data_IF_501937180333
#
_entry.id   IF_501937180333
#
_cell.length_a   1.000
_cell.length_b   1.000
_cell.length_c   1.000
_cell.angle_alpha   90.00
_cell.angle_beta   90.00
_cell.angle_gamma   90.00
#
_symmetry.space_group_name_H-M   'P 1'
#
loop_
_entity.id
_entity.type
_entity.pdbx_description
1 polymer ?
#
# COMPACT_ATOMS: atom_id res chain seq x y z
N UNK A 1 -5.71 -15.25 -20.65
CA UNK A 1 -5.54 -13.88 -19.38
C UNK A 1 -4.78 -13.47 -18.71
N UNK A 2 -3.77 -12.54 -19.31
CA UNK A 2 -2.95 -11.81 -18.91
C UNK A 2 -2.93 -11.45 -17.34
N UNK A 3 -2.23 -12.03 -16.58
CA UNK A 3 -2.23 -11.62 -15.19
C UNK A 3 -1.36 -10.35 -15.64
N UNK A 4 -1.98 -9.60 -14.57
CA UNK A 4 -1.52 -7.97 -14.37
C UNK A 4 -0.28 -8.29 -13.62
N UNK A 5 0.79 -8.07 -14.36
CA UNK A 5 2.25 -8.51 -13.48
C UNK A 5 2.97 -6.71 -13.47
N UNK A 6 2.96 -6.38 -12.24
CA UNK A 6 3.47 -4.98 -11.86
C UNK A 6 4.96 -5.39 -11.32
N UNK A 7 6.16 -4.49 -12.01
CA UNK A 7 7.65 -4.48 -11.68
C UNK A 7 7.95 -4.25 -10.26
N UNK A 8 7.43 -4.97 -9.32
CA UNK A 8 7.91 -4.49 -7.58
C UNK A 8 8.88 -4.39 -7.18
N UNK A 9 9.14 -3.21 -6.77
CA UNK A 9 10.20 -2.92 -6.32
C UNK A 9 10.34 -2.77 -4.60
N UNK A 10 9.13 -3.16 -3.61
CA UNK A 10 9.25 -3.28 -2.56
C UNK A 10 8.10 -3.93 -2.25
N UNK A 11 7.89 -4.24 -0.64
CA UNK A 11 6.95 -5.59 -0.54
C UNK A 11 6.56 -4.80 1.26
N UNK A 12 5.26 -5.10 1.30
CA UNK A 12 4.83 -4.86 2.65
C UNK A 12 4.62 -6.66 3.30
N UNK A 13 5.28 -6.70 4.50
CA UNK A 13 4.66 -7.93 5.51
C UNK A 13 3.64 -7.59 6.45
N UNK A 14 2.46 -7.83 6.27
CA UNK A 14 0.94 -7.87 7.58
C UNK A 14 1.80 -8.87 8.30
N UNK A 15 0.98 -8.54 9.45
CA UNK A 15 0.74 -9.17 10.98
C UNK A 15 0.42 -10.53 10.79
N UNK A 16 -0.65 -10.86 9.29
CA UNK A 16 -1.45 -11.86 9.28
C UNK A 16 -0.63 -13.19 8.64
N UNK A 17 0.98 -12.73 8.21
CA UNK A 17 1.82 -13.55 7.49
C UNK A 17 2.16 -13.05 5.79
N UNK A 18 1.04 -12.78 5.73
CA UNK A 18 0.64 -12.66 3.65
C UNK A 18 1.81 -11.10 3.56
N UNK A 19 2.57 -11.60 2.73
CA UNK A 19 3.43 -10.78 1.69
C UNK A 19 2.94 -10.68 0.67
N UNK A 20 2.97 -8.74 0.39
CA UNK A 20 2.21 -8.28 -0.81
C UNK A 20 3.31 -7.39 -1.93
N UNK A 21 3.60 -7.79 -2.80
CA UNK A 21 4.52 -6.76 -3.50
C UNK A 21 4.08 -5.18 -4.34
N UNK A 22 4.57 -4.46 -4.24
CA UNK A 22 4.48 -3.57 -4.26
C UNK A 22 5.16 -2.42 -5.54
N UNK A 23 4.62 -1.53 -5.94
CA UNK A 23 5.69 -1.03 -6.54
C UNK A 23 5.59 0.40 -5.90
N UNK A 24 6.97 1.16 -5.67
CA UNK A 24 6.75 2.35 -5.28
C UNK A 24 7.46 3.58 -6.34
N UNK A 25 6.39 4.23 -6.47
CA UNK A 25 6.95 5.65 -6.94
C UNK A 25 8.65 6.17 -6.92
N UNK A 26 9.30 6.74 -7.83
CA UNK A 26 10.40 7.22 -7.79
C UNK A 26 10.67 8.40 -6.45
N UNK A 27 9.37 8.97 -6.40
CA UNK A 27 9.01 10.30 -4.90
C UNK A 27 8.60 9.47 -4.16
N UNK A 28 8.23 8.55 -4.11
CA UNK A 28 7.36 7.36 -3.26
C UNK A 28 5.99 8.19 -2.48
N UNK A 29 5.33 8.92 -3.73
CA UNK A 29 3.98 9.61 -4.14
C UNK A 29 2.97 8.73 -4.05
N UNK A 30 3.14 7.42 -4.57
CA UNK A 30 1.98 6.30 -5.32
C UNK A 30 2.88 5.19 -4.72
N UNK A 31 2.05 3.96 -4.18
CA UNK A 31 1.97 3.04 -4.15
C UNK A 31 1.37 2.01 -4.63
N UNK A 32 1.45 0.84 -5.34
CA UNK A 32 0.45 0.34 -6.72
C UNK A 32 0.90 -0.99 -6.17
N UNK A 33 -0.36 -1.26 -5.65
CA UNK A 33 -0.31 -3.17 -5.24
C UNK A 33 -0.83 -4.03 -6.57
N UNK A 34 -0.52 -5.31 -6.73
CA UNK A 34 -1.34 -6.18 -7.55
C UNK A 34 -2.63 -6.75 -6.18
N UNK A 35 -3.89 -6.39 -6.47
CA UNK A 35 -5.04 -7.13 -6.33
C UNK A 35 -5.15 -7.88 -6.96
N UNK A 36 -5.98 -9.08 -5.97
CA UNK A 36 -6.12 -10.56 -6.39
C UNK A 36 -7.76 -10.22 -7.34
N UNK A 37 -7.94 -10.17 -8.74
CA UNK A 37 -8.86 -10.28 -9.64
C UNK A 37 -10.28 -10.47 -8.49
N UNK A 38 -11.16 -9.83 -8.50
CA UNK A 38 -12.45 -10.13 -8.21
C UNK A 38 -13.22 -9.67 -9.02
N UNK A 39 -14.73 -10.07 -8.54
CA UNK A 39 -15.90 -9.80 -9.62
C UNK A 39 -16.23 -8.61 -9.78
N UNK A 40 -15.97 -7.43 -9.08
CA UNK A 40 -16.11 -6.14 -8.74
C UNK A 40 -14.61 -5.44 -9.29
N UNK A 41 -13.69 -6.17 -9.42
CA UNK A 41 -12.24 -5.41 -9.68
C UNK A 41 -11.33 -6.35 -10.63
N UNK A 42 -11.60 -6.73 -11.74
CA UNK A 42 -11.29 -7.54 -12.70
C UNK A 42 -10.10 -7.56 -13.34
N UNK A 43 -9.32 -6.35 -13.13
CA UNK A 43 -8.26 -6.17 -13.33
C UNK A 43 -7.09 -5.46 -12.13
N UNK A 44 -7.42 -5.77 -11.39
CA UNK A 44 -7.37 -5.16 -9.73
C UNK A 44 -5.81 -4.87 -9.20
N UNK A 45 -5.34 -2.88 -9.87
CA UNK A 45 -4.35 -2.57 -9.66
C UNK A 45 -5.27 -2.04 -8.41
N UNK A 46 -4.65 -1.45 -7.04
CA UNK A 46 -5.03 -0.55 -6.36
C UNK A 46 -3.82 0.38 -6.03
N UNK A 47 -4.27 1.89 -5.95
CA UNK A 47 -2.81 2.75 -6.12
C UNK A 47 -3.49 3.40 -5.02
N UNK A 48 -2.39 3.35 -4.35
CA UNK A 48 -2.53 4.41 -2.96
C UNK A 48 -1.29 5.69 -3.19
N UNK A 49 -2.24 6.77 -2.59
CA UNK A 49 -1.56 8.12 -3.32
C UNK A 49 -1.25 9.04 -2.11
N UNK A 50 -0.08 9.21 -1.97
CA UNK A 50 0.29 10.45 -1.02
C UNK A 50 -0.47 11.48 -0.48
N UNK A 51 -0.66 11.86 0.79
CA UNK A 51 -1.61 12.57 1.32
C UNK A 51 -0.01 14.07 1.41
N UNK A 52 0.17 14.61 1.02
CA UNK A 52 1.06 15.57 1.07
C UNK A 52 0.55 16.49 2.40
N UNK A 53 -0.39 16.71 2.75
CA UNK A 53 -0.92 17.95 4.10
C UNK A 53 -0.87 16.94 5.42
N UNK A 54 -0.86 15.96 5.04
CA UNK A 54 -1.37 14.81 6.40
C UNK A 54 0.30 14.58 6.86
N UNK A 55 1.30 14.82 6.52
CA UNK A 55 2.52 14.72 7.18
C UNK A 55 2.40 14.81 9.34
N UNK A 56 2.03 13.67 9.73
CA UNK A 56 2.02 14.12 10.98
C UNK A 56 3.48 13.40 11.77
N UNK A 57 4.58 14.14 11.79
CA UNK A 57 5.86 13.65 12.35
C UNK A 57 6.36 12.91 11.12
N UNK A 58 6.97 11.34 11.61
CA UNK A 58 7.88 10.27 10.52
C UNK A 58 7.05 9.46 10.05
N UNK A 59 5.97 9.86 9.93
CA UNK A 59 4.97 9.37 8.65
C UNK A 59 4.23 9.59 7.79
N UNK A 60 4.01 9.42 6.94
CA UNK A 60 3.66 9.38 5.40
C UNK A 60 2.60 8.82 5.43
N UNK A 61 1.08 9.37 5.36
CA UNK A 61 -0.23 9.17 5.05
C UNK A 61 -0.49 9.17 3.59
N UNK A 62 -1.37 7.88 3.11
CA UNK A 62 -1.63 7.71 1.70
C UNK A 62 -3.21 7.21 1.62
N UNK A 63 -3.96 7.68 0.50
CA UNK A 63 -5.47 7.51 0.27
C UNK A 63 -5.68 6.12 -0.44
N UNK A 64 -6.51 5.45 -0.74
CA UNK A 64 -6.83 4.40 -2.05
C UNK A 64 -7.61 5.15 -2.85
N UNK A 65 -7.06 5.37 -4.16
CA UNK A 65 -7.75 6.14 -5.36
C UNK A 65 -9.03 5.80 -5.48
N UNK A 66 -9.30 4.16 -5.43
CA UNK A 66 -10.43 3.00 -5.40
C UNK A 66 -11.23 3.41 -4.48
N UNK A 67 -10.85 3.49 -3.31
CA UNK A 67 -11.79 3.77 -2.00
C UNK A 67 -10.94 5.00 -0.94
N UNK A 68 -11.59 6.11 -1.05
CA UNK A 68 -11.33 7.19 -0.26
C UNK A 68 -11.39 7.11 1.06
N UNK A 69 -12.09 5.88 1.76
CA UNK A 69 -12.19 5.55 3.09
C UNK A 69 -10.97 4.42 3.83
N UNK A 70 -10.36 3.74 2.72
CA UNK A 70 -9.16 3.24 3.40
C UNK A 70 -8.03 3.81 3.06
N UNK A 71 -7.26 4.40 3.74
CA UNK A 71 -6.03 4.74 4.37
C UNK A 71 -4.84 4.11 4.80
N UNK A 72 -3.97 4.54 3.80
CA UNK A 72 -2.52 3.70 4.62
C UNK A 72 -1.42 4.37 5.18
N UNK A 73 -0.67 3.95 6.62
CA UNK A 73 0.17 4.99 7.13
C UNK A 73 1.47 4.45 7.04
N UNK A 74 2.28 5.00 6.63
CA UNK A 74 3.97 4.77 6.45
C UNK A 74 4.55 5.37 7.04
N UNK A 75 5.27 4.74 8.48
CA UNK A 75 6.12 5.64 9.04
C UNK A 75 8.22 5.15 8.10
N UNK A 76 8.77 6.40 9.09
CA UNK A 76 10.34 6.52 8.74
C UNK A 76 11.31 4.89 9.21
N UNK A 77 10.22 4.32 10.13
CA UNK A 77 10.74 3.17 11.45
C UNK A 77 10.62 2.00 9.77
N UNK A 78 9.80 1.69 8.58
CA UNK A 78 9.52 0.57 7.96
C UNK A 78 7.96 0.26 8.42
N UNK A 79 7.24 1.01 9.58
CA UNK A 79 5.86 0.49 10.22
C UNK A 79 4.97 0.75 9.15
N UNK A 80 3.78 -0.16 8.88
CA UNK A 80 2.78 0.10 7.88
C UNK A 80 1.16 -0.27 8.92
N UNK A 81 0.29 0.96 8.80
CA UNK A 81 -1.13 0.75 9.65
C UNK A 81 -1.75 0.84 8.27
N UNK A 82 -2.54 -0.01 8.10
CA UNK A 82 -4.21 0.16 7.54
C UNK A 82 -4.69 0.51 8.06
N UNK A 83 -5.68 1.63 7.78
CA UNK A 83 -6.74 2.00 8.25
C UNK A 83 -8.17 1.96 7.09
N UNK A 84 -9.37 1.85 7.97
CA UNK A 84 -10.40 1.47 6.88
C UNK A 84 -11.38 2.12 7.98
N UNK A 85 -12.18 3.30 7.23
CA UNK A 85 -13.27 3.87 8.02
C UNK A 85 -12.98 4.77 9.83
N UNK A 86 -11.87 4.49 9.66
CA UNK A 86 -11.09 5.45 10.78
C UNK A 86 -10.18 4.15 12.03
N UNK A 87 -10.87 3.31 11.34
CA UNK A 87 -10.33 1.91 12.14
C UNK A 87 -9.11 0.87 11.59
N UNK A 88 -8.41 0.61 12.40
CA UNK A 88 -6.82 -0.09 12.23
C UNK A 88 -7.16 -1.69 11.93
N UNK A 89 -7.35 -2.01 10.42
CA UNK A 89 -7.77 -3.25 10.05
C UNK A 89 -6.35 -3.94 9.75
N UNK A 90 -5.49 -2.98 9.49
CA UNK A 90 -4.09 -4.70 9.38
C UNK A 90 -2.97 -3.44 9.67
N UNK A 91 -2.10 -4.32 10.34
CA UNK A 91 -0.61 -3.96 10.45
C UNK A 91 0.17 -4.57 10.09
N UNK A 92 1.74 -4.11 9.34
CA UNK A 92 2.53 -5.04 8.87
C UNK A 92 4.35 -3.94 8.86
N UNK A 93 4.74 -4.22 8.20
CA UNK A 93 6.58 -3.71 7.57
C UNK A 93 6.87 -3.97 6.22
N UNK A 94 7.39 -2.22 5.79
CA UNK A 94 7.75 -2.53 4.53
C UNK A 94 9.06 -3.79 5.01
N UNK A 95 8.60 -4.94 4.05
CA UNK A 95 9.76 -5.63 3.79
C UNK A 95 10.80 -5.22 2.70
N UNK A 96 12.05 -3.76 2.92
CA UNK A 96 12.78 -3.78 1.57
C UNK A 96 13.33 -5.12 1.45
N UNK A 97 13.33 -5.72 0.25
CA UNK A 97 14.11 -6.64 -0.81
C UNK A 97 15.33 -5.79 -0.67
N UNK A 98 16.14 -5.99 -0.29
CA UNK A 98 17.77 -5.79 -0.30
C UNK A 98 18.33 -6.66 -1.66
N UNK A 99 18.28 -5.81 -2.83
CA UNK A 99 18.55 -6.55 -3.86
C UNK A 99 19.90 -6.04 -3.96
#
# INVERSE_FOLDING_TARGET
MVKPNIVANGAIKWANGVREEMNISQTGSTLTFLTPPSMLNPGGITIFSRIDSARNGNCEHYYNEGSVKVRMQVCDTGEVTLIQDGQVINVGALSQTVY
#
